data_IF_112142304117
#
_entry.id   IF_112142304117
#
_cell.length_a   1.000
_cell.length_b   1.000
_cell.length_c   1.000
_cell.angle_alpha   90.00
_cell.angle_beta   90.00
_cell.angle_gamma   90.00
#
_symmetry.space_group_name_H-M   'P 1'
#
loop_
_entity.id
_entity.type
_entity.pdbx_description
1 polymer ?
#
# COMPACT_ATOMS: atom_id res chain seq x y z
N UNK A 1 34.64 64.35 11.62
CA UNK A 1 33.72 63.99 11.64
C UNK A 1 33.19 62.67 11.40
N UNK A 2 32.45 62.22 12.27
CA UNK A 2 31.78 60.30 12.04
C UNK A 2 30.85 59.69 11.57
N UNK A 3 31.43 58.73 10.87
CA UNK A 3 30.22 58.31 9.67
C UNK A 3 29.09 57.83 10.51
N UNK A 4 27.81 57.91 9.45
CA UNK A 4 26.67 57.53 9.49
C UNK A 4 26.75 56.62 8.21
N UNK A 5 27.21 55.30 8.49
CA UNK A 5 26.55 54.42 7.28
C UNK A 5 26.26 53.11 8.07
N UNK A 6 24.64 53.56 8.99
CA UNK A 6 24.10 52.40 9.29
C UNK A 6 22.01 52.15 8.94
N UNK A 7 22.17 52.08 7.68
CA UNK A 7 20.91 52.15 7.03
C UNK A 7 20.44 51.84 5.99
N UNK A 8 21.47 50.47 5.21
CA UNK A 8 20.94 49.18 4.12
C UNK A 8 20.91 48.20 4.78
N UNK A 9 20.97 47.59 5.80
CA UNK A 9 21.14 45.77 5.77
C UNK A 9 19.19 45.89 7.03
N UNK A 10 19.01 47.07 7.57
CA UNK A 10 17.28 46.82 7.39
C UNK A 10 16.30 46.56 6.18
N UNK A 11 16.40 47.06 5.08
CA UNK A 11 15.42 46.99 4.26
C UNK A 11 15.60 45.18 3.65
N UNK A 12 16.83 45.04 3.38
CA UNK A 12 17.31 43.88 2.85
C UNK A 12 16.96 42.79 3.56
N UNK A 13 16.58 42.62 4.94
CA UNK A 13 15.98 41.63 5.63
C UNK A 13 14.30 41.50 5.78
N UNK A 14 13.93 42.61 5.50
CA UNK A 14 12.22 42.89 5.44
C UNK A 14 12.17 42.47 4.09
N UNK A 15 12.79 42.60 2.66
CA UNK A 15 12.36 42.11 1.87
C UNK A 15 12.80 40.36 1.24
N UNK A 16 13.79 39.91 1.86
CA UNK A 16 13.51 38.91 2.13
C UNK A 16 13.00 37.90 3.30
N UNK A 17 12.21 38.81 4.17
CA UNK A 17 11.21 38.02 5.17
C UNK A 17 9.97 38.20 4.25
N UNK A 18 9.49 38.98 3.61
CA UNK A 18 8.76 39.38 2.46
C UNK A 18 8.56 38.34 1.05
N UNK A 19 9.27 37.89 0.73
CA UNK A 19 9.61 37.06 0.02
C UNK A 19 9.51 35.93 0.15
N UNK A 20 10.14 34.95 1.45
CA UNK A 20 9.78 33.67 2.47
C UNK A 20 8.42 33.80 2.15
N UNK A 21 7.42 34.74 3.14
CA UNK A 21 5.99 34.89 3.13
C UNK A 21 5.35 34.82 1.27
N UNK A 22 5.90 35.00 0.65
CA UNK A 22 4.96 34.90 -1.05
C UNK A 22 5.13 33.54 -1.07
N UNK A 23 6.29 32.89 -1.46
CA UNK A 23 6.00 31.43 -1.64
C UNK A 23 6.39 30.43 -0.72
N UNK A 24 5.29 30.75 0.64
CA UNK A 24 4.60 29.90 1.00
C UNK A 24 2.91 30.15 0.79
N UNK A 25 2.73 29.67 -0.73
CA UNK A 25 1.92 29.20 -1.18
C UNK A 25 0.65 28.11 -0.87
N UNK A 26 -0.36 28.08 0.27
CA UNK A 26 -0.97 27.19 0.85
C UNK A 26 -1.71 26.18 0.03
N UNK A 27 -0.91 25.00 0.27
CA UNK A 27 -1.97 23.92 -0.84
C UNK A 27 -3.50 24.19 0.13
N UNK A 28 -4.37 24.83 -0.79
CA UNK A 28 -5.46 24.90 -0.26
C UNK A 28 -6.31 23.71 -0.75
N UNK A 29 -6.37 22.44 0.21
CA UNK A 29 -7.25 21.55 0.23
C UNK A 29 -8.81 21.72 0.04
N UNK A 30 -9.58 21.19 -1.01
CA UNK A 30 -10.85 21.94 -0.97
C UNK A 30 -12.15 21.32 -0.04
N UNK A 31 -12.68 21.80 1.01
CA UNK A 31 -13.18 20.91 2.13
C UNK A 31 -12.64 20.35 3.37
N UNK A 32 -13.62 20.06 3.81
CA UNK A 32 -12.58 19.54 5.11
C UNK A 32 -13.57 17.55 5.11
N UNK A 33 -13.06 16.97 5.57
CA UNK A 33 -13.22 15.38 5.93
C UNK A 33 -13.04 14.90 7.20
N UNK A 34 -14.11 14.15 7.88
CA UNK A 34 -14.15 13.50 8.87
C UNK A 34 -14.78 12.14 9.06
N UNK A 35 -13.58 11.22 9.38
CA UNK A 35 -13.49 10.44 9.57
C UNK A 35 -14.53 9.81 10.77
N UNK A 36 -15.26 8.91 10.98
CA UNK A 36 -16.12 8.16 11.90
C UNK A 36 -15.37 7.41 13.10
N UNK A 37 -14.47 7.06 12.62
CA UNK A 37 -13.11 5.89 13.09
C UNK A 37 -12.00 6.16 12.17
N UNK A 38 -10.95 6.65 13.02
CA UNK A 38 -9.96 6.15 12.10
C UNK A 38 -8.78 4.60 12.82
N UNK A 39 -9.19 3.75 13.69
CA UNK A 39 -8.99 2.65 13.60
C UNK A 39 -10.36 1.95 13.40
N UNK A 40 -10.31 1.07 12.33
CA UNK A 40 -11.69 0.28 11.86
C UNK A 40 -11.43 -1.28 11.85
N UNK A 41 -12.08 -2.39 12.51
CA UNK A 41 -11.78 -3.55 12.79
C UNK A 41 -12.32 -4.25 11.19
N UNK A 42 -11.92 -5.37 11.27
CA UNK A 42 -12.40 -6.01 9.97
C UNK A 42 -14.01 -6.55 10.94
N UNK A 43 -14.67 -6.72 10.11
CA UNK A 43 -16.57 -7.28 10.28
C UNK A 43 -16.14 -8.64 9.94
N UNK A 44 -16.71 -9.23 10.76
CA UNK A 44 -16.97 -10.98 10.96
C UNK A 44 -17.42 -11.40 9.90
N UNK A 45 -19.18 -10.74 9.26
CA UNK A 45 -19.94 -11.52 8.54
C UNK A 45 -19.42 -11.18 6.82
N UNK A 46 -18.33 -10.65 6.42
CA UNK A 46 -17.90 -10.75 5.27
C UNK A 46 -16.82 -10.46 4.64
N UNK A 47 -15.46 -10.14 5.90
CA UNK A 47 -14.40 -10.28 5.64
C UNK A 47 -13.26 -8.65 4.86
N UNK A 48 -14.26 -7.58 5.76
CA UNK A 48 -13.84 -5.96 5.44
C UNK A 48 -14.03 -5.22 6.34
N UNK A 49 -13.36 -4.15 5.54
CA UNK A 49 -14.03 -3.24 7.04
C UNK A 49 -14.35 -1.87 6.27
N UNK A 50 -15.47 -1.65 7.03
CA UNK A 50 -16.48 -1.07 6.70
C UNK A 50 -16.00 0.89 7.11
N UNK A 51 -15.78 2.05 6.27
CA UNK A 51 -15.15 3.40 6.35
C UNK A 51 -16.17 3.77 6.50
N UNK A 52 -16.42 5.31 7.38
CA UNK A 52 -17.53 5.87 7.35
C UNK A 52 -17.00 6.77 7.30
N UNK A 53 -17.16 7.65 6.47
CA UNK A 53 -16.38 9.27 5.90
C UNK A 53 -17.86 10.68 5.97
N UNK A 54 -17.66 11.79 6.49
CA UNK A 54 -18.17 12.93 6.60
C UNK A 54 -17.63 13.62 5.87
N UNK A 55 -17.81 13.91 4.93
CA UNK A 55 -17.32 15.21 3.65
C UNK A 55 -18.35 16.28 3.69
N UNK A 56 -17.05 17.31 3.82
CA UNK A 56 -17.70 18.60 3.96
C UNK A 56 -17.22 19.73 2.73
N UNK A 57 -18.13 20.08 1.75
CA UNK A 57 -17.30 20.61 0.63
C UNK A 57 -17.48 22.30 1.06
N UNK A 58 -16.54 23.21 0.47
CA UNK A 58 -16.99 24.85 0.79
C UNK A 58 -18.10 25.02 -0.08
N UNK A 59 -18.26 24.96 -0.80
CA UNK A 59 -19.59 25.45 -1.50
C UNK A 59 -20.13 23.88 -2.27
N UNK A 60 -21.75 23.87 -2.27
CA UNK A 60 -22.28 22.60 -3.23
C UNK A 60 -21.85 22.28 -4.19
N UNK A 61 -21.72 21.01 -4.58
CA UNK A 61 -21.58 20.39 -6.18
C UNK A 61 -22.57 20.83 -6.88
N UNK A 62 -22.44 21.11 -8.30
CA UNK A 62 -23.42 21.49 -9.61
C UNK A 62 -24.18 20.05 -10.07
N UNK A 63 -23.47 18.64 -9.62
CA UNK A 63 -24.13 17.56 -9.72
C UNK A 63 -24.92 17.08 -8.83
N UNK A 64 -25.60 16.27 -8.75
CA UNK A 64 -26.01 15.08 -7.19
C UNK A 64 -24.88 14.21 -7.07
N UNK A 65 -24.36 13.79 -7.85
CA UNK A 65 -23.20 12.45 -7.74
C UNK A 65 -22.22 13.22 -8.23
N UNK A 66 -20.84 13.07 -7.20
CA UNK A 66 -19.38 13.29 -7.92
C UNK A 66 -18.64 12.12 -7.33
N UNK A 67 -17.69 11.81 -8.43
CA UNK A 67 -16.86 10.46 -8.56
C UNK A 67 -15.52 11.24 -7.69
N UNK A 68 -15.40 10.68 -6.98
CA UNK A 68 -14.74 10.78 -5.93
C UNK A 68 -13.42 9.31 -6.00
N UNK A 69 -12.28 9.35 -5.87
CA UNK A 69 -11.00 8.82 -6.05
C UNK A 69 -10.12 8.63 -4.36
N UNK A 70 -10.55 7.43 -3.56
CA UNK A 70 -9.62 7.55 -2.73
C UNK A 70 -8.49 6.42 -2.59
N UNK A 71 -7.14 7.50 -2.76
CA UNK A 71 -6.00 6.75 -2.75
C UNK A 71 -5.56 6.14 -1.06
N UNK A 72 -5.25 4.69 -1.05
CA UNK A 72 -4.60 4.10 0.40
C UNK A 72 -3.37 4.31 -0.26
N UNK A 73 -2.23 4.72 0.24
CA UNK A 73 -0.93 4.58 0.55
C UNK A 73 -0.55 3.59 1.58
N UNK A 74 0.06 2.63 1.65
CA UNK A 74 0.09 1.48 2.88
C UNK A 74 1.50 1.80 3.37
N UNK A 75 1.51 2.71 4.86
CA UNK A 75 2.55 3.17 5.32
C UNK A 75 2.89 1.83 6.20
N UNK A 76 2.38 0.57 6.81
CA UNK A 76 2.94 0.19 7.71
C UNK A 76 2.10 -1.39 7.17
N UNK A 77 2.50 -2.94 7.66
CA UNK A 77 2.09 -3.51 7.69
C UNK A 77 1.39 -4.42 9.13
N UNK A 78 0.82 -5.37 9.67
CA UNK A 78 1.05 -5.79 10.72
C UNK A 78 1.04 -7.39 10.34
N UNK A 79 2.59 -7.48 10.65
CA UNK A 79 2.72 -8.69 10.63
C UNK A 79 2.46 -9.77 11.64
N UNK A 80 1.99 -10.61 11.44
CA UNK A 80 1.74 -12.05 12.19
C UNK A 80 3.07 -13.03 11.94
N UNK A 81 4.03 -13.08 12.40
CA UNK A 81 5.17 -13.91 12.73
C UNK A 81 5.14 -14.78 14.06
N UNK A 82 5.35 -16.17 13.37
CA UNK A 82 5.80 -17.13 14.26
C UNK A 82 7.33 -17.31 14.55
N UNK A 83 7.87 -16.37 15.75
CA UNK A 83 9.44 -16.67 16.24
C UNK A 83 9.93 -17.39 17.69
N UNK A 84 10.55 -18.61 17.05
CA UNK A 84 11.26 -19.48 17.89
C UNK A 84 9.94 -20.19 18.99
N UNK A 85 9.00 -20.86 19.02
CA UNK A 85 7.85 -20.88 19.96
C UNK A 85 6.91 -21.11 18.99
N UNK A 86 5.97 -21.47 19.87
CA UNK A 86 4.48 -21.68 19.31
C UNK A 86 3.23 -20.03 19.46
N UNK A 87 4.00 -19.38 19.80
CA UNK A 87 3.28 -18.02 19.42
C UNK A 87 3.31 -17.27 18.73
N UNK A 88 2.18 -16.78 18.10
CA UNK A 88 1.63 -15.64 17.45
C UNK A 88 2.61 -14.29 17.80
N UNK A 89 3.41 -14.13 17.35
CA UNK A 89 3.77 -12.32 17.43
C UNK A 89 3.31 -11.13 16.63
N UNK A 90 2.52 -10.43 17.38
CA UNK A 90 2.11 -9.31 15.98
C UNK A 90 3.30 -8.16 16.19
N UNK A 91 3.19 -7.47 15.16
CA UNK A 91 4.30 -6.86 14.92
C UNK A 91 4.30 -5.94 13.77
N UNK A 92 4.33 -4.34 13.98
CA UNK A 92 4.51 -3.30 12.90
C UNK A 92 5.19 -3.44 12.20
N UNK A 93 5.67 -3.66 10.88
CA UNK A 93 6.64 -3.51 10.06
C UNK A 93 6.18 -2.00 9.46
N UNK A 94 7.06 -1.18 9.10
CA UNK A 94 6.82 0.13 8.34
C UNK A 94 7.33 -0.10 6.89
N UNK A 95 6.33 0.11 5.93
CA UNK A 95 6.29 0.11 4.60
C UNK A 95 6.92 1.23 3.94
N UNK A 96 7.82 1.13 2.60
CA UNK A 96 8.31 2.26 2.11
C UNK A 96 7.76 2.20 0.55
N UNK A 97 7.59 3.10 -0.45
CA UNK A 97 7.75 3.10 -1.94
C UNK A 97 6.56 2.03 -2.71
N UNK A 98 5.68 1.64 -1.75
CA UNK A 98 4.64 0.97 -1.94
C UNK A 98 3.45 1.54 -2.70
N UNK A 99 3.04 1.08 -3.71
CA UNK A 99 1.56 2.11 -4.72
C UNK A 99 0.51 1.93 -3.79
N UNK A 100 0.12 3.44 -4.35
CA UNK A 100 -1.37 3.21 -3.53
C UNK A 100 -2.63 2.76 -4.46
N UNK A 101 -3.33 2.02 -3.50
CA UNK A 101 -4.45 1.55 -4.10
C UNK A 101 -5.42 2.23 -4.04
N UNK A 102 -6.45 2.58 -5.26
CA UNK A 102 -6.88 3.64 -6.27
C UNK A 102 -8.55 3.26 -5.83
N UNK A 103 -9.53 3.61 -5.03
CA UNK A 103 -11.05 3.45 -4.29
C UNK A 103 -11.50 4.40 -5.75
N UNK A 104 -12.25 3.91 -6.62
CA UNK A 104 -13.33 5.14 -7.45
C UNK A 104 -14.96 4.66 -6.89
N UNK A 105 -15.06 5.88 -6.04
CA UNK A 105 -16.63 5.89 -5.58
C UNK A 105 -17.21 6.90 -5.68
N UNK A 106 -18.62 6.82 -6.36
CA UNK A 106 -19.31 8.35 -6.86
C UNK A 106 -20.21 8.28 -5.43
N UNK A 107 -20.21 9.39 -5.04
CA UNK A 107 -20.69 10.16 -3.95
C UNK A 107 -21.87 10.89 -4.25
N UNK A 108 -22.73 10.26 -3.12
CA UNK A 108 -24.28 11.69 -3.43
C UNK A 108 -23.96 12.50 -2.72
N UNK A 109 -24.59 13.43 -3.11
CA UNK A 109 -24.52 15.16 -2.41
C UNK A 109 -26.02 15.39 -2.28
N UNK A 110 -26.68 14.73 -3.05
CA UNK A 110 -28.21 14.96 -3.06
C UNK A 110 -28.82 14.40 -1.97
N UNK A 111 -29.73 15.27 -1.18
CA UNK A 111 -30.15 14.66 0.60
C UNK A 111 -31.44 13.69 -0.48
N UNK A 112 -31.95 12.96 0.01
CA UNK A 112 -33.33 12.27 -0.22
C UNK A 112 -34.58 12.84 0.09
N UNK A 113 -34.82 13.27 1.49
CA UNK A 113 -35.53 13.80 2.01
C UNK A 113 -36.17 15.53 1.26
N UNK A 114 -34.96 16.30 1.27
CA UNK A 114 -35.46 17.84 0.70
C UNK A 114 -35.21 17.73 -1.13
N UNK A 115 -34.41 16.98 -1.75
CA UNK A 115 -34.24 16.98 -3.32
C UNK A 115 -33.39 17.99 -3.28
N UNK A 116 -32.79 18.63 -2.36
CA UNK A 116 -31.69 19.62 -2.84
C UNK A 116 -30.36 19.34 -2.52
N UNK A 117 -29.14 20.07 -3.02
CA UNK A 117 -27.80 19.24 -3.04
C UNK A 117 -27.46 19.92 -1.94
N UNK A 118 -27.25 19.34 -1.08
CA UNK A 118 -26.04 19.86 0.20
C UNK A 118 -24.70 19.78 -0.26
N UNK A 119 -23.84 21.05 0.55
CA UNK A 119 -22.34 20.58 -0.09
C UNK A 119 -21.54 19.75 1.48
N UNK A 120 -22.71 19.02 1.99
CA UNK A 120 -22.11 17.99 3.06
C UNK A 120 -23.01 16.95 3.05
N UNK A 121 -22.42 15.47 3.04
CA UNK A 121 -22.52 14.41 3.19
C UNK A 121 -22.39 13.38 3.66
N UNK A 122 -22.24 12.01 4.03
CA UNK A 122 -22.14 11.61 5.17
C UNK A 122 -22.46 10.01 4.10
N UNK A 123 -20.94 9.32 4.01
CA UNK A 123 -20.89 8.05 2.77
C UNK A 123 -20.14 6.88 3.72
N UNK A 124 -20.32 5.55 3.42
CA UNK A 124 -20.11 4.56 3.90
C UNK A 124 -19.83 4.05 3.15
N UNK A 125 -18.51 3.14 3.07
CA UNK A 125 -18.49 2.10 1.46
C UNK A 125 -17.13 0.78 2.72
N UNK A 126 -17.04 -0.16 1.94
CA UNK A 126 -16.79 -1.71 2.61
C UNK A 126 -15.40 -1.50 1.62
N UNK A 127 -14.09 -1.53 2.62
CA UNK A 127 -13.02 -1.97 1.73
C UNK A 127 -12.88 -3.31 2.01
N UNK A 128 -12.44 -4.47 1.06
CA UNK A 128 -12.17 -5.91 1.07
C UNK A 128 -10.41 -6.67 0.86
N UNK A 129 -10.12 -7.75 1.44
CA UNK A 129 -9.01 -8.35 1.25
C UNK A 129 -8.83 -8.53 -0.56
N UNK A 130 -10.06 -8.72 -1.17
CA UNK A 130 -10.13 -9.46 -2.23
C UNK A 130 -9.79 -8.35 -3.39
N UNK A 131 -9.47 -6.99 -2.68
CA UNK A 131 -8.91 -5.73 -3.82
C UNK A 131 -7.06 -5.20 -3.33
N UNK A 132 -6.80 -6.58 -2.42
CA UNK A 132 -5.63 -6.18 -1.74
C UNK A 132 -5.10 -5.67 -0.26
N UNK A 133 -6.27 -5.18 0.11
CA UNK A 133 -6.09 -4.68 1.61
C UNK A 133 -6.05 -6.08 2.64
N UNK A 134 -4.65 -5.18 3.52
CA UNK A 134 -4.43 -6.16 4.59
C UNK A 134 -4.61 -5.17 6.19
N UNK A 135 -4.38 -5.91 7.04
CA UNK A 135 -4.26 -5.31 7.95
C UNK A 135 -2.86 -4.64 8.37
N UNK A 136 -3.09 -3.19 8.71
CA UNK A 136 -1.80 -2.23 9.16
C UNK A 136 -2.11 -0.82 8.61
N UNK A 137 -1.86 -0.02 8.09
CA UNK A 137 -1.69 1.32 8.41
C UNK A 137 -1.48 1.94 7.14
N UNK A 138 -2.62 2.38 6.39
CA UNK A 138 -2.64 3.41 5.58
C UNK A 138 -2.91 5.07 5.21
N UNK A 139 -2.43 5.84 4.74
CA UNK A 139 -2.23 7.34 4.40
C UNK A 139 -3.31 7.33 3.11
N UNK A 140 -4.55 8.00 3.81
CA UNK A 140 -5.87 8.24 2.46
C UNK A 140 -5.69 9.29 2.19
N UNK A 141 -5.95 9.65 1.11
CA UNK A 141 -5.72 10.84 0.38
C UNK A 141 -6.98 10.86 -0.66
N UNK A 142 -7.92 12.06 -0.46
CA UNK A 142 -9.48 11.53 -1.37
C UNK A 142 -9.16 12.94 -2.54
N UNK A 143 -9.39 12.43 -3.66
CA UNK A 143 -9.35 13.35 -4.57
C UNK A 143 -10.65 13.35 -5.64
N UNK A 144 -11.03 14.73 -5.95
CA UNK A 144 -12.19 14.73 -7.31
C UNK A 144 -11.36 13.72 -8.04
N UNK A 145 -12.65 13.28 -8.95
CA UNK A 145 -12.26 11.69 -10.19
C UNK A 145 -12.38 12.90 -10.99
N UNK A 146 -13.00 13.96 -11.32
CA UNK A 146 -13.10 14.81 -12.34
C UNK A 146 -11.97 15.84 -12.62
N UNK A 147 -11.04 16.20 -12.01
CA UNK A 147 -9.96 17.37 -12.05
C UNK A 147 -8.92 17.21 -11.14
N UNK A 148 -8.66 15.64 -10.26
CA UNK A 148 -7.76 15.36 -9.99
C UNK A 148 -7.39 16.24 -8.30
N UNK A 149 -8.43 17.12 -7.74
CA UNK A 149 -8.16 18.35 -7.06
C UNK A 149 -8.28 17.57 -5.76
N UNK A 150 -7.59 17.81 -4.83
CA UNK A 150 -7.29 17.22 -3.37
C UNK A 150 -8.69 17.55 -2.21
N UNK A 151 -8.83 16.88 -1.74
CA UNK A 151 -10.66 16.98 -0.91
C UNK A 151 -9.91 16.63 0.40
N UNK A 152 -10.30 17.92 1.39
CA UNK A 152 -9.69 17.85 2.83
C UNK A 152 -8.16 17.41 3.02
N UNK A 153 -7.69 16.90 4.12
CA UNK A 153 -5.95 16.35 4.46
C UNK A 153 -6.10 15.15 4.19
N UNK A 154 -4.69 14.55 4.02
CA UNK A 154 -4.68 13.42 4.06
C UNK A 154 -4.41 13.01 5.54
N UNK A 155 -5.17 11.65 5.44
CA UNK A 155 -5.42 11.08 7.13
C UNK A 155 -4.86 9.72 7.30
N UNK A 156 -4.03 9.28 8.20
CA UNK A 156 -3.80 8.04 8.53
C UNK A 156 -4.74 7.02 8.89
N UNK A 157 -5.35 5.84 8.69
CA UNK A 157 -6.26 4.97 8.89
C UNK A 157 -5.33 3.56 9.42
N UNK A 158 -6.42 2.87 10.54
CA UNK A 158 -5.61 1.74 11.00
C UNK A 158 -6.40 0.68 10.86
N UNK A 159 -6.16 -0.46 9.93
CA UNK A 159 -6.96 -1.47 9.57
C UNK A 159 -6.70 -2.37 10.66
N UNK A 160 -7.62 -2.82 11.27
CA UNK A 160 -7.47 -3.87 12.63
C UNK A 160 -7.93 -5.62 12.06
N UNK A 161 -7.11 -6.51 12.31
CA UNK A 161 -7.45 -7.60 11.18
C UNK A 161 -6.22 -8.63 11.77
N UNK A 162 -6.86 -9.92 11.27
CA UNK A 162 -5.72 -10.92 11.20
C UNK A 162 -4.98 -11.46 9.83
N UNK A 163 -3.89 -10.81 9.82
CA UNK A 163 -2.99 -11.05 8.40
C UNK A 163 -2.51 -11.93 8.38
N UNK A 164 -1.57 -12.81 7.59
CA UNK A 164 -1.24 -14.45 7.43
C UNK A 164 -0.04 -14.19 8.25
N UNK A 165 -0.06 -15.97 8.63
CA UNK A 165 0.89 -15.95 9.34
C UNK A 165 2.88 -16.40 8.62
N UNK A 166 3.26 -15.55 9.34
CA UNK A 166 4.86 -15.64 8.49
C UNK A 166 5.83 -16.27 9.13
N UNK A 167 6.07 -17.63 9.05
CA UNK A 167 6.90 -18.48 10.00
C UNK A 167 8.53 -17.96 9.34
N UNK A 168 8.83 -17.29 10.69
CA UNK A 168 10.19 -16.51 10.84
C UNK A 168 11.11 -17.25 11.47
N UNK A 169 11.30 -18.57 11.71
CA UNK A 169 11.66 -19.35 12.89
C UNK A 169 13.17 -19.85 11.96
N UNK A 170 14.44 -19.51 13.16
CA UNK A 170 15.80 -19.96 12.22
C UNK A 170 16.07 -21.05 11.57
N UNK A 171 15.76 -21.26 10.30
CA UNK A 171 16.90 -21.68 9.70
C UNK A 171 18.36 -22.04 10.40
N UNK A 172 18.24 -23.31 11.25
CA UNK A 172 19.74 -23.00 11.74
C UNK A 172 20.38 -24.47 10.76
N UNK A 173 21.13 -23.60 9.42
CA UNK A 173 21.99 -24.20 8.97
C UNK A 173 23.29 -25.11 9.61
N UNK A 174 22.97 -26.25 10.49
CA UNK A 174 23.93 -26.95 10.85
C UNK A 174 24.44 -27.49 10.04
N UNK A 175 25.91 -27.08 9.21
CA UNK A 175 27.01 -27.83 8.84
C UNK A 175 27.48 -29.27 9.42
N UNK A 176 26.78 -30.07 9.34
CA UNK A 176 26.61 -31.38 9.13
C UNK A 176 27.74 -32.18 8.24
N UNK A 177 29.33 -31.30 8.02
CA UNK A 177 29.91 -31.71 6.80
C UNK A 177 31.61 -31.66 7.49
N UNK A 178 31.96 -31.13 8.62
CA UNK A 178 33.61 -31.67 9.57
C UNK A 178 33.30 -32.12 10.68
N UNK A 179 33.13 -33.58 10.74
CA UNK A 179 33.17 -34.35 12.31
C UNK A 179 34.45 -35.08 11.66
N UNK A 180 35.75 -35.14 12.01
CA UNK A 180 36.98 -35.56 12.08
C UNK A 180 36.80 -37.25 12.02
N UNK A 181 36.85 -37.88 11.09
CA UNK A 181 37.58 -39.11 11.12
C UNK A 181 38.52 -39.41 11.66
N UNK A 182 38.83 -40.11 13.18
CA UNK A 182 39.50 -41.02 13.83
C UNK A 182 39.61 -42.12 13.85
N UNK A 183 39.86 -43.43 13.70
CA UNK A 183 40.19 -44.89 13.68
C UNK A 183 39.81 -44.95 15.11
N UNK A 184 39.23 -46.40 15.49
CA UNK A 184 40.14 -46.95 16.48
C UNK A 184 39.26 -48.49 16.23
N UNK A 185 39.77 -49.49 16.36
CA UNK A 185 38.89 -50.75 15.11
C UNK A 185 39.21 -51.99 16.68
N UNK A 186 37.77 -52.67 16.94
CA UNK A 186 37.66 -54.20 17.20
C UNK A 186 36.73 -54.59 17.98
N UNK A 187 35.90 -55.12 17.49
CA UNK A 187 35.72 -56.66 17.84
C UNK A 187 34.59 -57.32 18.41
N UNK A 188 34.12 -57.86 18.47
CA UNK A 188 33.06 -59.27 17.89
C UNK A 188 32.00 -59.57 19.66
N UNK A 189 30.58 -59.93 19.58
CA UNK A 189 30.24 -60.64 19.68
C UNK A 189 29.52 -61.12 21.37
N UNK A 190 28.44 -61.54 21.90
CA UNK A 190 27.61 -62.54 21.84
C UNK A 190 26.38 -61.63 22.20
N UNK A 191 25.00 -62.30 21.36
CA UNK A 191 24.33 -63.48 21.30
C UNK A 191 23.28 -63.48 22.02
N UNK A 192 21.90 -63.55 21.61
CA UNK A 192 20.84 -64.33 22.20
C UNK A 192 19.46 -63.83 21.96
N UNK A 193 18.52 -64.10 20.77
CA UNK A 193 17.52 -64.93 20.90
C UNK A 193 16.58 -63.99 22.11
N UNK A 194 15.34 -64.02 21.10
CA UNK A 194 14.37 -65.23 20.63
C UNK A 194 13.18 -64.68 20.24
N UNK A 195 12.04 -65.49 19.63
CA UNK A 195 10.72 -65.29 18.46
C UNK A 195 10.04 -64.06 18.71
N UNK A 196 8.94 -63.74 17.83
CA UNK A 196 8.22 -64.90 16.77
C UNK A 196 7.49 -63.59 16.60
N UNK A 197 6.85 -64.49 15.21
CA UNK A 197 5.74 -64.02 14.37
C UNK A 197 4.73 -63.40 14.19
N UNK A 198 4.96 -62.59 13.21
CA UNK A 198 3.86 -62.07 12.04
C UNK A 198 3.27 -63.91 11.90
N UNK A 199 1.43 -63.03 11.84
CA UNK A 199 1.32 -63.37 9.91
C UNK A 199 -0.03 -62.11 9.75
N UNK A 200 0.12 -62.08 8.72
CA UNK A 200 -0.52 -61.15 7.66
C UNK A 200 -2.06 -62.50 7.47
N UNK A 201 -3.04 -61.68 7.14
CA UNK A 201 -4.02 -61.76 6.16
C UNK A 201 -5.24 -61.00 6.10
N UNK A 202 -5.96 -60.55 5.13
CA UNK A 202 -7.11 -60.28 4.49
C UNK A 202 -8.71 -59.30 5.03
N UNK A 203 -9.23 -58.74 4.63
CA UNK A 203 -9.58 -58.80 3.10
C UNK A 203 -10.52 -57.55 2.54
N UNK A 204 -10.51 -57.34 1.11
CA UNK A 204 -11.79 -56.50 0.67
C UNK A 204 -13.40 -57.71 0.43
N UNK A 205 -14.02 -57.09 0.25
CA UNK A 205 -14.71 -55.55 -0.78
C UNK A 205 -15.51 -54.72 -0.80
N UNK A 206 -15.92 -54.58 -2.22
CA UNK A 206 -17.26 -53.49 -2.51
C UNK A 206 -18.34 -54.18 -2.20
N UNK A 207 -18.99 -52.80 -2.24
CA UNK A 207 -20.78 -53.16 -2.58
C UNK A 207 -21.49 -51.47 -2.28
N UNK A 208 -21.89 -50.24 -3.62
CA UNK A 208 -22.28 -50.40 -4.76
C UNK A 208 -23.71 -50.29 -4.54
N UNK A 209 -24.08 -49.60 -4.23
CA UNK A 209 -25.80 -48.87 -5.12
C UNK A 209 -26.02 -47.25 -5.15
N UNK A 210 -25.66 -46.48 -6.72
CA UNK A 210 -26.90 -45.93 -7.05
C UNK A 210 -27.89 -46.42 -7.83
N UNK A 211 -29.29 -45.81 -7.49
CA UNK A 211 -29.37 -45.36 -8.96
C UNK A 211 -30.20 -43.91 -9.25
N UNK A 212 -29.79 -42.84 -10.22
CA UNK A 212 -30.57 -43.05 -11.21
C UNK A 212 -32.07 -42.09 -11.18
N UNK A 213 -32.61 -40.92 -11.22
CA UNK A 213 -33.08 -40.64 -12.67
C UNK A 213 -33.87 -39.04 -12.36
N UNK A 214 -33.65 -37.77 -13.00
CA UNK A 214 -33.98 -37.70 -14.40
C UNK A 214 -35.13 -36.74 -14.30
N UNK A 215 -34.90 -35.49 -14.64
CA UNK A 215 -35.03 -35.04 -16.21
C UNK A 215 -34.83 -33.52 -16.59
N UNK A 216 -34.02 -33.59 -17.79
CA UNK A 216 -34.24 -32.39 -18.42
C UNK A 216 -35.25 -32.29 -19.51
N UNK A 217 -35.56 -31.17 -20.37
CA UNK A 217 -34.94 -31.54 -21.58
C UNK A 217 -34.69 -30.04 -22.18
N UNK A 218 -33.60 -30.21 -23.00
CA UNK A 218 -32.96 -29.37 -24.33
C UNK A 218 -33.61 -28.96 -25.26
N UNK A 219 -33.50 -28.07 -25.72
CA UNK A 219 -33.54 -27.50 -27.18
C UNK A 219 -33.36 -25.90 -27.51
N UNK A 220 -32.47 -25.48 -28.42
CA UNK A 220 -31.66 -26.07 -29.59
C UNK A 220 -30.46 -25.13 -29.89
N UNK A 221 -29.12 -25.11 -30.54
CA UNK A 221 -28.44 -24.98 -31.06
C UNK A 221 -28.73 -24.47 -32.67
N UNK A 222 -28.48 -23.03 -33.35
CA UNK A 222 -28.09 -23.97 -34.59
C UNK A 222 -26.77 -22.58 -34.59
N UNK A 223 -25.96 -23.09 -34.41
CA UNK A 223 -24.63 -22.20 -35.27
C UNK A 223 -24.11 -23.64 -36.20
N UNK A 224 -24.05 -23.36 -37.66
CA UNK A 224 -22.48 -23.36 -38.23
C UNK A 224 -22.27 -21.90 -39.28
N UNK A 225 -21.13 -20.99 -38.65
CA UNK A 225 -20.14 -20.67 -40.02
C UNK A 225 -19.18 -20.73 -39.51
N UNK A 226 -18.20 -22.03 -39.72
CA UNK A 226 -16.70 -22.59 -39.65
C UNK A 226 -15.89 -21.17 -40.63
N UNK A 227 -15.28 -20.33 -39.94
CA UNK A 227 -14.36 -19.90 -40.43
C UNK A 227 -12.73 -19.95 -39.86
N UNK A 228 -12.45 -21.53 -40.47
CA UNK A 228 -10.66 -21.06 -40.46
C UNK A 228 -10.23 -19.98 -40.52
N UNK A 229 -9.54 -18.91 -39.57
CA UNK A 229 -8.39 -18.54 -39.53
C UNK A 229 -7.15 -19.75 -39.17
N UNK A 230 -6.13 -19.88 -39.60
CA UNK A 230 -4.88 -20.53 -38.98
C UNK A 230 -3.97 -19.21 -37.99
N UNK A 231 -2.95 -19.89 -37.23
CA UNK A 231 -2.86 -18.64 -35.94
C UNK A 231 -1.86 -17.57 -36.64
N UNK A 232 -2.27 -16.68 -36.26
CA UNK A 232 -1.75 -15.37 -36.60
C UNK A 232 0.01 -15.38 -35.87
N UNK A 233 1.20 -15.58 -36.65
CA UNK A 233 2.30 -15.81 -36.07
C UNK A 233 2.68 -14.27 -35.89
N UNK A 234 3.37 -14.01 -34.43
CA UNK A 234 3.20 -12.76 -33.78
C UNK A 234 4.72 -12.53 -34.74
N UNK A 235 4.41 -11.84 -35.64
CA UNK A 235 5.80 -10.83 -36.09
C UNK A 235 6.10 -10.03 -35.63
N UNK A 236 7.27 -10.76 -35.00
CA UNK A 236 8.36 -9.81 -34.14
C UNK A 236 8.97 -8.45 -35.24
N UNK A 237 8.10 -7.32 -34.59
CA UNK A 237 8.95 -6.24 -35.19
C UNK A 237 10.03 -5.61 -34.37
N UNK A 238 11.54 -5.37 -34.89
CA UNK A 238 12.56 -5.03 -34.72
C UNK A 238 12.68 -3.46 -35.38
N UNK A 239 12.70 -2.45 -33.86
CA UNK A 239 13.24 -0.65 -34.52
C UNK A 239 12.40 -0.52 -33.38
N UNK A 240 13.59 0.05 -32.21
CA UNK A 240 13.70 1.06 -31.50
C UNK A 240 13.89 2.16 -32.66
N UNK A 241 12.40 3.54 -32.37
CA UNK A 241 12.77 4.76 -33.29
C UNK A 241 12.77 5.88 -32.07
N UNK A 242 14.14 6.18 -32.31
CA UNK A 242 14.91 6.92 -31.02
C UNK A 242 14.42 8.21 -30.79
N UNK A 243 13.87 8.68 -29.77
CA UNK A 243 13.76 10.28 -29.48
C UNK A 243 15.27 10.58 -29.20
N UNK A 244 15.58 10.93 -29.84
CA UNK A 244 17.30 12.11 -30.01
C UNK A 244 16.71 12.92 -28.84
N UNK A 245 17.70 13.20 -27.86
CA UNK A 245 17.63 14.41 -26.77
C UNK A 245 18.39 15.35 -28.09
N UNK A 246 17.57 16.25 -28.20
CA UNK A 246 18.17 17.85 -28.60
C UNK A 246 18.76 18.39 -27.65
N UNK A 247 20.03 18.52 -28.07
CA UNK A 247 20.90 19.15 -27.09
C UNK A 247 20.46 20.63 -26.47
N UNK A 248 20.07 20.74 -25.45
CA UNK A 248 19.97 22.28 -25.13
C UNK A 248 21.75 22.97 -24.77
N UNK A 249 22.05 24.31 -25.05
CA UNK A 249 23.50 24.55 -24.58
C UNK A 249 23.65 24.77 -23.32
N UNK A 250 24.91 24.29 -23.17
CA UNK A 250 25.75 24.31 -21.89
C UNK A 250 25.43 26.00 -21.26
N UNK A 251 24.93 25.96 -19.99
CA UNK A 251 24.86 26.83 -19.47
C UNK A 251 25.25 26.66 -17.96
N UNK A 252 26.92 27.42 -17.51
CA UNK A 252 27.72 27.10 -16.22
C UNK A 252 27.05 26.61 -15.19
N UNK A 253 27.55 25.75 -14.15
CA UNK A 253 27.02 25.44 -12.91
C UNK A 253 27.64 26.51 -11.87
N UNK A 254 26.72 27.68 -11.28
CA UNK A 254 27.09 28.92 -10.51
C UNK A 254 27.02 27.92 -9.06
N UNK A 255 28.09 27.87 -8.20
CA UNK A 255 27.62 27.33 -7.08
C UNK A 255 27.10 28.48 -5.96
N UNK A 256 26.29 28.35 -5.82
CA UNK A 256 25.16 29.52 -4.95
C UNK A 256 25.09 29.20 -3.32
N UNK A 257 26.20 28.00 -3.35
CA UNK A 257 25.29 26.87 -2.02
C UNK A 257 26.49 27.80 -0.74
N UNK A 258 27.59 28.16 -0.84
CA UNK A 258 28.41 29.27 0.61
C UNK A 258 27.69 30.20 1.05
N UNK A 259 26.80 30.90 0.80
CA UNK A 259 26.45 32.42 1.07
C UNK A 259 25.62 31.97 2.17
N UNK A 260 24.81 30.88 2.79
CA UNK A 260 23.57 30.43 3.28
C UNK A 260 24.48 30.25 4.81
N UNK A 261 25.75 30.11 4.93
CA UNK A 261 26.76 29.18 5.87
C UNK A 261 27.00 30.55 6.70
N UNK A 262 27.66 30.98 5.66
CA UNK A 262 28.58 32.74 6.08
C UNK A 262 27.54 33.30 6.99
N UNK A 263 26.20 33.65 6.44
CA UNK A 263 25.56 34.78 7.20
C UNK A 263 24.96 34.07 8.24
N UNK A 264 24.98 32.45 9.08
CA UNK A 264 24.75 32.05 10.18
C UNK A 264 26.11 32.44 11.50
N UNK A 265 27.39 31.94 10.47
CA UNK A 265 28.62 31.78 11.84
C UNK A 265 28.73 33.43 12.22
N UNK A 266 28.56 34.78 11.09
CA UNK A 266 28.75 36.14 11.43
C UNK A 266 27.38 36.51 12.59
N UNK A 267 26.67 35.65 12.43
CA UNK A 267 25.38 36.11 13.56
C UNK A 267 25.95 35.44 14.67
N UNK A 268 25.91 34.37 15.03
CA UNK A 268 26.58 33.57 16.43
C UNK A 268 27.84 34.61 16.85
N UNK A 269 29.06 34.85 16.05
CA UNK A 269 30.36 35.51 16.79
C UNK A 269 29.81 36.79 17.61
N UNK A 270 28.37 37.39 16.87
CA UNK A 270 28.24 38.08 17.28
C UNK A 270 27.58 38.44 18.92
N UNK A 271 27.27 37.60 18.72
CA UNK A 271 26.11 36.99 19.69
C UNK A 271 26.84 36.57 21.01
N UNK A 272 28.39 36.37 20.78
CA UNK A 272 29.38 35.98 22.21
C UNK A 272 30.50 37.02 22.23
N UNK A 273 30.42 38.22 21.94
CA UNK A 273 30.53 39.55 22.16
C UNK A 273 30.05 40.54 22.84
N UNK A 274 28.76 40.77 23.07
CA UNK A 274 28.13 41.43 23.07
C UNK A 274 27.57 41.00 24.54
#
# INVERSE_FOLDING_TARGET
MWTHSRSAARPLAFVSFLLVLLMTTAALAAGRIQWSKTTVKERSDHGGWRLEVKIFMPRAPNVPHVPVKFEFEPIAYYERSMVDGDKLLERRVPLTGRQAMIEGVDIGFLDPGSGKIEPRTKFSFKVTRAHGYEAGEYKVTIRDGRNGQLIGTPTTLKFEGENEVIDRRTMVFADKGAKKKKDDDKKAEEKKDDGSTEPAEGSEPAEGSEPAEGSEPAEADPTPAASDDPPQEIKDKPGGCGCRTQDLPSTPSTPLAPAALAGLLLLLRRRRRA
#
